data_IF_176332564900
#
_entry.id   IF_176332564900
#
_cell.length_a   1.000
_cell.length_b   1.000
_cell.length_c   1.000
_cell.angle_alpha   90.00
_cell.angle_beta   90.00
_cell.angle_gamma   90.00
#
_symmetry.space_group_name_H-M   'P 1'
#
loop_
_entity.id
_entity.type
_entity.pdbx_description
1 polymer ?
#
# COMPACT_ATOMS: atom_id res chain seq x y z
N UNK A 1 -28.74 20.89 -11.97
CA UNK A 1 -27.99 20.12 -11.89
C UNK A 1 -26.45 20.25 -11.51
N UNK A 2 -25.63 20.34 -10.94
CA UNK A 2 -24.70 21.17 -10.61
C UNK A 2 -23.02 19.80 -11.28
N UNK A 3 -22.59 20.55 -12.27
CA UNK A 3 -21.71 18.64 -12.62
C UNK A 3 -20.83 19.20 -11.21
N UNK A 4 -20.65 18.54 -10.24
CA UNK A 4 -19.78 18.29 -9.54
C UNK A 4 -18.24 17.67 -10.51
N UNK A 5 -17.46 18.78 -10.67
CA UNK A 5 -16.75 18.32 -11.30
C UNK A 5 -15.33 17.78 -9.95
N UNK A 6 -15.58 16.37 -10.41
CA UNK A 6 -14.88 15.69 -9.51
C UNK A 6 -13.34 15.54 -10.22
N UNK A 7 -12.46 17.03 -9.81
CA UNK A 7 -11.44 16.88 -9.90
C UNK A 7 -10.26 16.04 -10.05
N UNK A 8 -9.78 14.77 -10.55
CA UNK A 8 -9.44 13.82 -9.69
C UNK A 8 -7.98 14.17 -10.00
N UNK A 9 -7.08 14.19 -9.30
CA UNK A 9 -5.69 14.20 -9.13
C UNK A 9 -5.35 13.07 -9.65
N UNK A 10 -4.32 13.20 -10.80
CA UNK A 10 -3.59 11.99 -11.52
C UNK A 10 -3.07 11.15 -10.40
N UNK A 11 -3.24 9.95 -10.30
CA UNK A 11 -3.24 8.74 -9.54
C UNK A 11 -1.59 8.85 -9.09
N UNK A 12 -0.26 8.91 -10.19
CA UNK A 12 0.87 9.12 -9.99
C UNK A 12 1.33 10.24 -9.29
N UNK A 13 0.82 11.87 -9.68
CA UNK A 13 1.19 12.91 -8.69
C UNK A 13 0.77 12.90 -7.26
N UNK A 14 -0.57 11.76 -6.94
CA UNK A 14 -0.86 11.55 -5.91
C UNK A 14 -0.30 10.41 -5.10
N UNK A 15 0.18 9.74 -5.56
CA UNK A 15 1.25 8.46 -4.92
C UNK A 15 2.56 9.81 -4.97
N UNK A 16 3.30 10.53 -5.69
CA UNK A 16 4.45 10.94 -5.30
C UNK A 16 4.15 11.91 -4.01
N UNK A 17 3.02 13.14 -3.68
CA UNK A 17 2.85 13.67 -2.90
C UNK A 17 2.84 12.62 -1.86
N UNK A 18 2.29 11.10 -1.83
CA UNK A 18 2.00 10.27 -0.63
C UNK A 18 3.02 10.18 -0.15
N UNK A 19 4.31 9.78 -0.74
CA UNK A 19 5.11 9.36 -0.56
C UNK A 19 6.28 10.53 -0.38
N UNK A 20 6.60 11.39 -0.76
CA UNK A 20 6.95 12.64 0.15
C UNK A 20 6.31 12.89 1.40
N UNK A 21 5.38 13.12 1.71
CA UNK A 21 4.78 13.17 2.55
C UNK A 21 5.09 12.09 3.68
N UNK A 22 4.81 10.87 3.37
CA UNK A 22 5.27 9.95 4.35
C UNK A 22 7.17 9.96 4.43
N UNK A 23 7.70 10.41 3.69
CA UNK A 23 9.09 10.39 3.75
C UNK A 23 9.67 11.81 4.80
N UNK A 24 9.11 12.70 4.60
CA UNK A 24 8.97 13.73 5.60
C UNK A 24 8.61 13.33 6.74
N UNK A 25 7.49 12.81 7.14
CA UNK A 25 6.96 12.90 8.06
C UNK A 25 7.97 12.03 8.95
N UNK A 26 8.42 10.75 8.47
CA UNK A 26 8.91 9.69 9.01
C UNK A 26 10.35 9.31 9.29
N UNK A 27 11.12 10.30 8.34
CA UNK A 27 12.42 9.73 7.68
C UNK A 27 12.86 10.91 7.94
N UNK A 28 12.71 12.46 8.26
CA UNK A 28 13.27 13.59 7.60
C UNK A 28 12.89 14.33 9.18
N UNK A 29 11.52 14.13 9.34
CA UNK A 29 11.24 14.82 10.65
C UNK A 29 12.33 14.36 12.03
N UNK A 30 12.31 15.11 12.99
CA UNK A 30 12.57 14.77 14.45
C UNK A 30 12.28 13.51 15.09
N UNK A 31 12.97 12.18 15.37
CA UNK A 31 12.33 11.07 16.01
C UNK A 31 11.63 10.98 17.06
N UNK A 32 11.26 12.51 17.97
CA UNK A 32 10.41 12.24 18.56
C UNK A 32 9.27 12.62 18.54
N UNK A 33 8.88 12.95 16.84
CA UNK A 33 7.50 13.98 16.19
C UNK A 33 7.43 12.41 15.87
N UNK A 34 8.19 12.05 14.69
CA UNK A 34 7.89 10.60 14.26
C UNK A 34 7.15 9.48 15.21
N UNK A 35 7.75 9.38 15.85
CA UNK A 35 7.89 8.13 16.89
C UNK A 35 6.32 8.32 17.63
N UNK A 36 6.08 9.64 17.92
CA UNK A 36 4.69 9.98 18.30
C UNK A 36 3.52 9.73 17.49
N UNK A 37 3.56 9.81 16.16
CA UNK A 37 2.35 10.14 15.37
C UNK A 37 2.69 8.27 14.68
N UNK A 38 3.90 7.76 15.01
CA UNK A 38 3.98 5.92 14.92
C UNK A 38 2.83 5.27 16.33
N UNK A 39 3.03 5.96 17.16
CA UNK A 39 2.43 5.51 18.45
C UNK A 39 0.76 5.99 18.33
N UNK A 40 0.44 6.93 18.20
CA UNK A 40 -1.15 7.10 17.67
C UNK A 40 -1.42 6.07 16.62
N UNK A 41 -1.35 6.49 15.40
CA UNK A 41 -1.30 5.05 14.22
C UNK A 41 -1.49 3.63 14.54
N UNK A 42 -0.22 3.09 15.51
CA UNK A 42 -0.25 1.78 15.67
C UNK A 42 -1.25 1.49 17.33
N UNK A 43 -1.83 2.33 17.91
CA UNK A 43 -3.08 2.41 18.68
C UNK A 43 -4.39 2.35 17.91
N UNK A 44 -4.32 2.48 17.03
CA UNK A 44 -5.32 2.70 15.51
C UNK A 44 -6.08 3.60 15.08
N UNK A 45 -5.62 4.79 15.76
CA UNK A 45 -5.77 5.89 15.46
C UNK A 45 -5.85 6.75 14.34
N UNK A 46 -6.42 7.70 13.68
CA UNK A 46 -6.25 8.10 12.81
C UNK A 46 -5.70 9.47 13.25
N UNK A 47 -4.57 9.96 11.89
CA UNK A 47 -3.59 11.12 12.67
C UNK A 47 -3.62 12.08 11.70
N UNK A 48 -4.09 13.35 11.55
CA UNK A 48 -3.89 14.42 10.72
C UNK A 48 -2.33 14.40 10.61
N UNK A 49 -1.92 14.54 9.23
CA UNK A 49 -0.18 14.64 8.85
C UNK A 49 -0.35 16.05 8.34
N UNK A 50 -1.02 17.08 7.50
CA UNK A 50 -1.07 18.14 6.86
C UNK A 50 -2.07 18.62 5.79
N UNK A 51 -2.40 19.59 5.83
CA UNK A 51 -3.02 20.23 4.59
C UNK A 51 -1.97 20.65 3.15
N UNK A 52 -2.73 19.91 1.89
CA UNK A 52 -1.79 20.06 0.90
C UNK A 52 -2.49 21.62 -0.01
N UNK A 53 -1.99 22.26 -0.37
CA UNK A 53 -2.53 23.30 -1.16
C UNK A 53 -2.77 22.57 -2.46
N UNK A 54 -3.30 22.50 -3.45
CA UNK A 54 -3.73 22.11 -4.52
C UNK A 54 -3.86 23.38 -5.88
N UNK A 55 -3.26 22.85 -7.00
CA UNK A 55 -3.02 24.05 -8.10
C UNK A 55 -4.37 25.05 -7.89
N UNK A 56 -5.81 24.38 -8.01
CA UNK A 56 -6.99 25.15 -7.83
C UNK A 56 -6.85 26.21 -6.36
N UNK A 57 -6.21 26.60 -5.07
CA UNK A 57 -6.04 26.61 -4.30
C UNK A 57 -6.65 25.74 -3.02
N UNK A 58 -7.45 24.55 -3.68
CA UNK A 58 -8.25 23.92 -2.53
C UNK A 58 -7.28 23.49 -1.49
N UNK A 59 -7.87 23.01 -0.21
CA UNK A 59 -6.89 22.73 0.90
C UNK A 59 -7.23 21.29 0.94
N UNK A 60 -6.78 20.31 0.79
CA UNK A 60 -6.63 18.90 0.91
C UNK A 60 -5.99 18.46 2.21
N UNK A 61 -6.54 17.84 3.41
CA UNK A 61 -5.82 17.62 4.47
C UNK A 61 -5.86 15.98 4.31
N UNK A 62 -4.39 15.24 4.62
CA UNK A 62 -3.81 14.05 4.33
C UNK A 62 -3.65 13.69 5.63
N UNK A 63 -4.47 12.91 6.00
CA UNK A 63 -4.78 11.87 6.96
C UNK A 63 -3.89 10.59 7.14
N UNK A 64 -3.73 9.74 8.00
CA UNK A 64 -2.99 8.48 8.19
C UNK A 64 -3.29 7.74 9.03
N UNK A 65 -3.38 6.35 8.84
CA UNK A 65 -4.53 5.46 9.37
C UNK A 65 -2.91 4.01 9.25
N UNK A 66 -2.80 3.16 10.57
CA UNK A 66 -1.83 1.77 10.31
C UNK A 66 -2.53 0.78 10.36
N UNK A 67 -2.93 -0.23 9.65
CA UNK A 67 -3.13 -1.43 10.22
C UNK A 67 -2.08 -2.54 10.01
N UNK A 68 -1.96 -2.94 10.85
CA UNK A 68 -0.67 -4.12 11.67
C UNK A 68 -1.36 -5.36 12.46
N UNK A 69 -2.66 -5.65 11.67
CA UNK A 69 -3.37 -6.87 12.03
C UNK A 69 -2.57 -8.11 11.68
N UNK A 70 -1.93 -7.95 10.58
CA UNK A 70 -1.25 -9.55 10.08
C UNK A 70 0.31 -8.96 10.33
N UNK A 71 0.74 -8.04 10.85
CA UNK A 71 1.93 -7.96 11.42
C UNK A 71 2.74 -9.22 12.47
N UNK A 72 3.51 -10.19 11.75
CA UNK A 72 3.88 -11.16 13.00
C UNK A 72 5.07 -10.68 13.93
N UNK A 73 4.38 -10.60 15.10
CA UNK A 73 5.34 -10.25 16.32
C UNK A 73 4.87 -8.36 16.82
N UNK A 74 5.68 -7.99 17.70
CA UNK A 74 5.53 -6.78 18.46
C UNK A 74 6.03 -5.65 17.49
N UNK A 75 5.24 -4.99 16.82
CA UNK A 75 5.58 -3.91 15.80
C UNK A 75 5.85 -2.55 16.81
N UNK A 76 7.70 -2.49 16.48
CA UNK A 76 8.11 -1.43 17.12
C UNK A 76 8.61 -0.10 16.42
N UNK A 77 8.42 1.17 16.83
CA UNK A 77 8.85 2.32 15.67
C UNK A 77 9.97 2.19 14.90
N UNK A 78 11.60 1.36 14.82
CA UNK A 78 12.28 1.09 14.05
C UNK A 78 11.94 0.01 13.43
N UNK A 79 11.26 -0.91 13.56
CA UNK A 79 10.85 -1.99 12.55
C UNK A 79 10.17 -1.19 11.23
N UNK A 80 8.80 -1.00 12.07
CA UNK A 80 8.30 0.28 10.78
C UNK A 80 8.78 1.16 10.19
N UNK A 81 9.21 1.72 10.86
CA UNK A 81 10.62 2.59 9.96
C UNK A 81 11.49 1.94 8.85
N UNK A 82 11.70 1.16 8.99
CA UNK A 82 12.54 0.14 8.42
C UNK A 82 11.58 -0.41 7.21
N UNK A 83 10.43 -0.91 7.65
CA UNK A 83 9.59 -1.40 6.29
C UNK A 83 8.90 -0.25 5.18
N UNK A 84 8.63 1.17 5.80
CA UNK A 84 8.62 2.14 5.69
C UNK A 84 9.44 3.04 4.18
N UNK A 85 10.75 2.31 5.06
CA UNK A 85 11.86 2.85 4.19
C UNK A 85 11.73 2.25 3.10
N UNK A 86 11.99 0.98 3.25
CA UNK A 86 11.49 0.18 2.18
C UNK A 86 10.60 0.43 0.80
N UNK A 87 9.53 0.21 1.71
CA UNK A 87 8.44 0.61 0.51
C UNK A 87 8.47 2.13 -0.29
N UNK A 88 8.63 3.32 0.68
CA UNK A 88 9.28 4.42 -0.23
C UNK A 88 10.04 4.52 -1.26
N UNK A 89 11.33 3.21 -1.05
CA UNK A 89 12.15 3.37 -1.99
C UNK A 89 11.71 2.70 -3.24
N UNK A 90 10.94 1.56 -2.64
CA UNK A 90 9.99 0.47 -3.66
C UNK A 90 9.19 1.58 -4.86
N UNK A 91 8.01 2.45 -4.09
CA UNK A 91 7.64 3.95 -4.97
C UNK A 91 8.28 4.73 -5.82
N UNK A 92 9.40 5.07 -5.51
CA UNK A 92 10.31 5.87 -5.82
C UNK A 92 10.88 5.33 -7.30
N UNK A 93 11.13 3.65 -6.69
CA UNK A 93 12.26 3.57 -7.93
C UNK A 93 10.77 3.28 -9.24
N UNK A 94 9.53 2.95 -8.48
CA UNK A 94 8.09 2.43 -10.20
C UNK A 94 8.13 3.74 -10.19
N UNK A 95 7.98 4.83 -9.76
CA UNK A 95 7.55 6.34 -10.05
C UNK A 95 8.37 6.83 -11.34
N UNK A 96 10.31 6.38 -10.67
CA UNK A 96 11.38 6.85 -11.91
C UNK A 96 11.23 5.75 -12.90
N UNK A 97 10.83 4.73 -13.13
CA UNK A 97 10.92 3.71 -14.46
C UNK A 97 9.70 4.24 -14.82
N UNK A 98 8.65 5.07 -14.64
CA UNK A 98 7.39 5.11 -15.65
C UNK A 98 6.64 3.75 -15.51
N UNK A 99 6.80 2.88 -14.12
CA UNK A 99 6.42 1.44 -14.32
C UNK A 99 4.58 1.87 -13.83
N UNK A 100 3.85 0.75 -15.05
CA UNK A 100 2.29 1.11 -14.74
C UNK A 100 2.28 0.35 -13.38
N UNK A 101 1.77 1.09 -12.44
CA UNK A 101 1.73 0.81 -11.17
C UNK A 101 0.50 0.18 -10.80
N UNK A 102 0.38 -1.12 -10.68
CA UNK A 102 -0.82 -1.61 -10.70
C UNK A 102 -1.77 -1.20 -9.52
N UNK A 103 -2.33 -0.57 -9.58
CA UNK A 103 -3.54 -0.02 -8.25
C UNK A 103 -4.80 -1.59 -8.31
N UNK A 104 -4.95 -1.73 -7.23
CA UNK A 104 -5.83 -3.15 -6.81
C UNK A 104 -6.92 -2.47 -5.86
N UNK A 105 -8.35 -2.59 -5.97
CA UNK A 105 -9.92 -1.93 -5.20
C UNK A 105 -10.06 -2.64 -4.15
N UNK A 106 -10.38 -2.47 -2.90
CA UNK A 106 -10.92 -2.85 -2.02
C UNK A 106 -11.99 -3.79 -2.42
N UNK A 107 -12.57 -4.73 -2.52
CA UNK A 107 -13.88 -6.02 -2.64
C UNK A 107 -15.05 -4.91 -2.65
N UNK A 108 -14.86 -4.89 -1.09
CA UNK A 108 -16.01 -4.05 -0.05
C UNK A 108 -16.00 -2.60 -0.10
N UNK A 109 -15.00 -2.34 -0.82
CA UNK A 109 -15.29 -0.54 -0.74
C UNK A 109 -13.69 0.41 -2.02
N UNK A 110 -14.52 0.36 -3.25
CA UNK A 110 -13.95 0.95 -4.17
C UNK A 110 -13.47 2.43 -4.28
N UNK A 111 -13.65 3.29 -3.03
CA UNK A 111 -13.11 4.16 -2.79
C UNK A 111 -11.55 4.15 -2.58
N UNK A 112 -11.35 2.59 -1.67
CA UNK A 112 -9.69 2.19 -1.63
C UNK A 112 -9.06 1.71 -2.32
N UNK A 113 -8.24 2.32 -2.52
CA UNK A 113 -7.39 2.27 -3.76
C UNK A 113 -5.54 1.37 -3.38
N UNK A 114 -5.44 0.36 -3.49
CA UNK A 114 -3.98 -0.17 -2.53
C UNK A 114 -3.30 -0.41 -4.13
N UNK A 115 -1.77 0.36 -3.43
CA UNK A 115 -0.96 0.62 -4.72
C UNK A 115 0.12 -0.67 -4.74
N UNK A 116 0.12 -1.45 -5.61
CA UNK A 116 0.51 -3.01 -5.87
C UNK A 116 2.37 -3.00 -5.37
N UNK A 117 2.63 -1.74 -4.70
CA UNK A 117 4.51 -1.63 -4.26
C UNK A 117 4.69 -2.27 -3.34
N UNK A 118 5.29 -3.06 -3.37
CA UNK A 118 5.47 -3.74 -1.60
C UNK A 118 6.73 -3.14 -0.96
N UNK A 119 6.68 -2.79 0.20
CA UNK A 119 7.80 -2.45 1.23
C UNK A 119 8.37 -4.26 2.09
N UNK A 120 9.36 -5.13 1.65
CA UNK A 120 9.46 -6.28 2.40
C UNK A 120 10.48 -6.15 3.11
N UNK A 121 10.44 -6.84 4.26
CA UNK A 121 11.41 -6.59 5.28
C UNK A 121 11.49 -7.62 5.80
N UNK A 122 12.35 -8.32 6.36
CA UNK A 122 12.64 -8.89 7.35
C UNK A 122 13.23 -9.03 9.10
N UNK A 123 11.99 -9.28 9.61
CA UNK A 123 12.50 -9.54 11.32
C UNK A 123 12.75 -10.67 12.03
N UNK A 124 13.76 -11.00 12.77
CA UNK A 124 13.57 -11.95 13.11
C UNK A 124 13.47 -13.29 12.41
N UNK A 125 14.07 -13.52 10.71
CA UNK A 125 13.71 -14.31 9.81
C UNK A 125 12.59 -14.24 8.97
N UNK A 126 11.19 -13.33 10.18
CA UNK A 126 9.94 -13.50 9.22
C UNK A 126 9.83 -12.74 8.76
N UNK A 127 9.42 -12.61 7.30
CA UNK A 127 8.88 -11.81 6.12
C UNK A 127 7.29 -10.96 6.94
N UNK A 128 7.75 -9.55 6.24
CA UNK A 128 6.67 -8.71 6.59
C UNK A 128 6.33 -7.51 5.13
N UNK A 129 5.27 -7.77 5.03
CA UNK A 129 4.74 -6.83 4.14
C UNK A 129 4.13 -5.81 4.17
N UNK A 130 4.74 -4.65 3.91
CA UNK A 130 4.01 -3.36 3.83
C UNK A 130 3.19 -2.73 2.28
N UNK A 131 2.09 -2.32 2.69
CA UNK A 131 1.78 -1.26 1.22
C UNK A 131 0.89 -0.12 1.71
N UNK A 132 0.87 0.33 0.74
CA UNK A 132 -0.13 2.27 0.51
C UNK A 132 -1.23 1.84 -0.06
N UNK A 133 -2.63 1.86 0.98
CA UNK A 133 -3.43 2.49 0.12
C UNK A 133 -3.84 3.74 0.45
N UNK A 134 -4.98 4.19 -0.25
CA UNK A 134 -5.69 5.53 -0.43
C UNK A 134 -7.16 5.18 -0.27
N UNK A 135 -7.46 6.33 0.67
CA UNK A 135 -9.37 6.21 0.46
C UNK A 135 -9.20 8.12 0.05
N UNK A 136 -9.79 8.27 -0.94
CA UNK A 136 -10.19 9.39 -1.46
C UNK A 136 -11.94 9.48 -1.07
N UNK A 137 -12.35 9.68 0.09
CA UNK A 137 -13.62 9.44 0.50
C UNK A 137 -14.76 10.73 -1.04
N UNK A 138 -16.00 9.67 -0.95
CA UNK A 138 -16.66 10.77 -1.85
C UNK A 138 -17.24 12.17 -1.49
N UNK A 139 -16.29 13.18 -1.98
CA UNK A 139 -16.54 14.42 -1.53
C UNK A 139 -16.46 15.38 -0.11
N UNK A 140 -15.12 14.60 0.59
CA UNK A 140 -14.69 15.85 1.79
C UNK A 140 -13.43 15.55 1.18
N UNK A 141 -13.08 16.98 1.58
CA UNK A 141 -11.59 17.69 1.23
C UNK A 141 -10.26 17.07 2.09
N UNK A 142 -10.63 15.64 2.27
CA UNK A 142 -9.32 14.85 2.73
C UNK A 142 -9.36 13.52 1.90
N UNK A 143 -7.89 13.18 2.28
CA UNK A 143 -7.30 11.74 1.87
C UNK A 143 -6.87 11.14 2.94
N UNK A 144 -7.01 9.92 2.78
CA UNK A 144 -6.78 9.17 4.34
C UNK A 144 -5.88 7.85 3.58
N UNK A 145 -4.25 8.27 4.19
CA UNK A 145 -3.45 7.01 3.47
C UNK A 145 -3.46 6.21 4.59
N UNK A 146 -3.29 4.85 4.14
CA UNK A 146 -3.43 4.26 4.71
C UNK A 146 -2.26 2.93 4.90
N UNK A 147 -1.63 2.83 5.72
CA UNK A 147 -0.29 2.12 5.70
C UNK A 147 -0.73 0.32 6.19
N UNK A 148 -0.78 -0.63 5.44
CA UNK A 148 -1.50 -1.77 5.92
C UNK A 148 -0.27 -2.94 5.67
N UNK A 149 -0.35 -3.96 7.07
CA UNK A 149 0.55 -5.26 6.93
C UNK A 149 -0.25 -6.31 6.17
N UNK A 150 0.34 -6.65 5.07
CA UNK A 150 -0.39 -7.90 4.49
C UNK A 150 0.47 -9.35 5.20
N UNK A 151 -0.50 -10.44 5.16
CA UNK A 151 -0.01 -11.75 5.40
C UNK A 151 1.22 -11.95 4.12
N UNK A 152 2.14 -12.53 4.71
CA UNK A 152 3.45 -13.04 3.51
C UNK A 152 2.81 -13.85 3.08
N UNK A 153 2.01 -15.33 3.35
CA UNK A 153 1.51 -16.45 2.70
C UNK A 153 0.66 -16.21 1.63
N UNK A 154 0.61 -14.77 1.60
CA UNK A 154 -0.27 -14.53 0.24
C UNK A 154 0.45 -14.20 -1.32
N UNK A 155 2.21 -14.25 -0.76
CA UNK A 155 3.16 -14.03 -1.74
C UNK A 155 3.94 -14.75 -1.62
N UNK A 156 3.50 -16.07 -1.42
CA UNK A 156 4.50 -17.70 -1.32
C UNK A 156 4.01 -18.16 -2.74
N UNK A 157 5.21 -18.37 -3.87
CA UNK A 157 5.27 -18.77 -5.01
C UNK A 157 3.92 -19.35 -5.64
N UNK A 158 4.16 -19.18 -6.73
CA UNK A 158 2.93 -19.83 -8.07
C UNK A 158 3.13 -21.45 -7.44
N UNK A 159 1.89 -21.70 -6.72
CA UNK A 159 1.65 -23.40 -7.31
C UNK A 159 2.04 -23.65 -8.20
N UNK A 160 2.89 -25.07 -8.79
CA UNK A 160 2.99 -25.85 -9.86
C UNK A 160 1.89 -26.20 -10.16
N UNK A 161 1.37 -25.95 -10.87
CA UNK A 161 -0.26 -26.41 -11.37
C UNK A 161 0.21 -27.82 -12.20
N UNK A 162 -0.01 -28.85 -11.45
CA UNK A 162 0.10 -30.01 -11.57
C UNK A 162 -0.70 -29.96 -13.01
N UNK A 163 -0.48 -30.15 -13.96
CA UNK A 163 -1.65 -30.36 -15.57
C UNK A 163 -2.07 -32.08 -14.96
N UNK A 164 -2.76 -31.67 -14.66
CA UNK A 164 -4.21 -33.32 -14.83
C UNK A 164 -3.85 -33.32 -15.92
N UNK A 165 -2.41 -34.40 -16.23
CA UNK A 165 -2.64 -35.30 -18.06
C UNK A 165 -4.04 -36.35 -17.75
N UNK A 166 -4.64 -35.67 -18.78
CA UNK A 166 -5.79 -36.71 -18.77
C UNK A 166 -4.74 -37.95 -19.49
N UNK A 167 -5.49 -38.93 -18.39
CA UNK A 167 -5.62 -40.72 -18.59
C UNK A 167 -7.25 -40.37 -18.85
N UNK A 168 -7.57 -40.21 -20.48
CA UNK A 168 -8.24 -40.95 -21.54
C UNK A 168 -7.75 -41.26 -22.83
N UNK A 169 -8.10 -42.38 -23.62
CA UNK A 169 -8.19 -42.83 -25.03
C UNK A 169 -7.21 -43.63 -25.53
N UNK A 170 -7.19 -44.88 -25.66
CA UNK A 170 -6.06 -45.56 -26.80
C UNK A 170 -6.32 -47.21 -26.82
N UNK A 171 -7.65 -47.30 -26.83
CA UNK A 171 -8.34 -48.67 -27.93
C UNK A 171 -6.82 -49.53 -28.10
N UNK A 172 -6.57 -50.79 -28.26
CA UNK A 172 -6.45 -51.92 -29.43
C UNK A 172 -5.53 -51.64 -30.64
N UNK A 173 -4.39 -52.67 -30.98
CA UNK A 173 -4.09 -53.17 -31.88
C UNK A 173 -3.13 -53.72 -31.88
N UNK A 174 -2.83 -55.27 -31.92
CA UNK A 174 -1.67 -55.87 -31.90
C UNK A 174 -1.71 -56.87 -33.59
N UNK A 175 -0.91 -56.59 -34.23
CA UNK A 175 -1.06 -57.54 -35.29
C UNK A 175 0.29 -57.89 -35.48
N UNK A 176 0.67 -59.36 -34.99
CA UNK A 176 1.67 -60.37 -35.87
C UNK A 176 1.38 -61.82 -35.24
#
# INVERSE_FOLDING_TARGET
MAREQSQSIPREQFLTMSVNLLHKVFLEANRTQAKSIYREVAEGKQVALTNVQMEDKSLVRFDLALDHSEYRGKLNFGSFRDSLTVLLAQMTDALRQEKNITVFTQEDDPNVMIFGVTGVTYEEGKPSVLVLGADAGSGQPSVMLKLMYLDHSQFGEPRPQVAEAGADAGEDQDPA
#
